data_IF_681259467855
#
_entry.id   IF_681259467855
#
_cell.length_a   1.000
_cell.length_b   1.000
_cell.length_c   1.000
_cell.angle_alpha   90.00
_cell.angle_beta   90.00
_cell.angle_gamma   90.00
#
_symmetry.space_group_name_H-M   'P 1'
#
loop_
_entity.id
_entity.type
_entity.pdbx_description
1 polymer ?
#
# COMPACT_ATOMS: atom_id res chain seq x y z
N UNK A 1 96.03 -16.55 -10.17
CA UNK A 1 96.43 -14.86 -10.37
C UNK A 1 94.94 -14.44 -11.02
N UNK A 2 94.56 -13.53 -10.34
CA UNK A 2 93.96 -12.24 -11.01
C UNK A 2 92.79 -12.45 -10.44
N UNK A 3 92.65 -11.33 -9.44
CA UNK A 3 91.29 -10.77 -8.53
C UNK A 3 90.00 -10.41 -9.94
N UNK A 4 88.71 -10.58 -9.55
CA UNK A 4 88.28 -9.81 -10.19
C UNK A 4 86.71 -9.59 -9.62
N UNK A 5 86.52 -7.94 -8.72
CA UNK A 5 85.85 -7.49 -7.93
C UNK A 5 84.46 -7.28 -8.13
N UNK A 6 83.66 -7.89 -7.16
CA UNK A 6 82.35 -7.80 -7.61
C UNK A 6 81.42 -6.37 -7.07
N UNK A 7 80.98 -5.68 -7.95
CA UNK A 7 80.46 -4.11 -7.88
C UNK A 7 78.61 -4.54 -7.78
N UNK A 8 78.08 -4.07 -6.72
CA UNK A 8 76.75 -4.26 -5.82
C UNK A 8 76.24 -3.74 -6.72
N UNK A 9 75.37 -3.01 -7.47
CA UNK A 9 73.95 -2.69 -7.62
C UNK A 9 72.64 -2.87 -6.71
N UNK A 10 72.38 -1.60 -6.20
CA UNK A 10 71.47 -1.64 -5.18
C UNK A 10 70.29 -0.90 -6.41
N UNK A 11 69.31 -2.00 -6.77
CA UNK A 11 67.58 -1.26 -7.01
C UNK A 11 67.22 -1.20 -5.65
N UNK A 12 66.75 0.28 -5.91
CA UNK A 12 65.81 0.45 -5.23
C UNK A 12 63.95 0.47 -5.35
N UNK A 13 63.33 0.05 -5.02
CA UNK A 13 61.78 -0.20 -5.51
C UNK A 13 60.98 1.17 -4.82
N UNK A 14 60.64 1.77 -5.75
CA UNK A 14 59.65 2.55 -5.62
C UNK A 14 58.44 2.30 -5.57
N UNK A 15 57.96 1.98 -4.32
CA UNK A 15 56.35 1.41 -4.61
C UNK A 15 55.85 2.71 -4.66
N UNK A 16 55.21 2.91 -5.98
CA UNK A 16 53.77 3.54 -6.06
C UNK A 16 52.68 3.30 -5.41
N UNK A 17 51.95 4.15 -4.17
CA UNK A 17 50.96 4.25 -3.79
C UNK A 17 49.71 4.60 -4.70
N UNK A 18 49.20 3.84 -5.32
CA UNK A 18 47.62 4.06 -6.13
C UNK A 18 46.75 4.21 -5.66
N UNK A 19 46.36 5.42 -4.88
CA UNK A 19 45.26 6.00 -3.90
C UNK A 19 43.86 5.77 -5.30
N UNK A 20 43.75 4.84 -4.73
CA UNK A 20 42.02 4.33 -5.69
C UNK A 20 40.77 5.31 -5.20
N UNK A 21 40.83 6.52 -5.40
CA UNK A 21 39.58 7.43 -4.58
C UNK A 21 38.44 7.06 -5.37
N UNK A 22 37.51 6.09 -4.37
CA UNK A 22 36.51 5.85 -4.80
C UNK A 22 35.52 7.03 -5.09
N UNK A 23 34.67 7.00 -6.13
CA UNK A 23 33.64 8.65 -5.96
C UNK A 23 32.65 7.90 -5.66
N UNK A 24 32.77 9.25 -4.09
CA UNK A 24 31.34 9.09 -3.28
C UNK A 24 30.50 9.26 -4.29
N UNK A 25 29.47 9.31 -5.25
CA UNK A 25 28.64 9.43 -5.64
C UNK A 25 27.78 10.24 -4.40
N UNK A 26 27.95 11.40 -4.40
CA UNK A 26 27.03 12.40 -3.31
C UNK A 26 25.58 12.39 -4.31
N UNK A 27 24.61 11.44 -3.69
CA UNK A 27 23.23 11.29 -4.19
C UNK A 27 23.13 12.85 -3.88
N UNK A 28 22.88 13.73 -4.90
CA UNK A 28 22.42 15.12 -5.06
C UNK A 28 21.17 14.84 -3.90
N UNK A 29 20.99 15.74 -2.43
CA UNK A 29 19.88 15.54 -2.45
C UNK A 29 18.53 16.69 -3.07
N UNK A 30 17.29 15.58 -3.43
CA UNK A 30 16.87 16.37 -3.99
C UNK A 30 16.21 17.67 -3.83
N UNK A 31 15.83 18.47 -4.78
CA UNK A 31 15.57 19.68 -4.09
C UNK A 31 14.19 19.77 -3.36
N UNK A 32 13.89 20.45 -1.84
CA UNK A 32 12.53 20.32 -1.77
C UNK A 32 11.68 20.90 -2.71
N UNK A 33 10.36 20.33 -2.33
CA UNK A 33 8.96 20.72 -2.95
C UNK A 33 8.59 22.12 -2.54
N UNK A 34 8.57 22.80 -3.90
CA UNK A 34 7.68 24.08 -3.10
C UNK A 34 6.30 23.79 -2.64
N UNK A 35 6.33 24.81 -1.86
CA UNK A 35 5.36 24.92 -1.04
C UNK A 35 3.47 25.60 -1.81
N UNK A 36 3.69 26.31 -2.27
CA UNK A 36 2.95 27.55 -3.36
C UNK A 36 2.85 26.60 -4.52
N UNK A 37 1.64 26.44 -4.95
CA UNK A 37 0.85 26.06 -5.65
C UNK A 37 0.51 26.86 -6.78
N UNK A 38 0.89 27.22 -7.98
CA UNK A 38 0.39 28.04 -9.34
C UNK A 38 -1.25 27.68 -9.63
N UNK A 39 -1.66 29.05 -9.65
CA UNK A 39 -3.02 28.83 -10.21
C UNK A 39 -3.33 27.71 -11.17
N UNK A 40 -4.30 27.48 -11.18
CA UNK A 40 -4.92 26.56 -12.63
C UNK A 40 -4.34 24.63 -12.71
N UNK A 41 -3.68 24.51 -11.84
CA UNK A 41 -3.19 23.21 -11.97
C UNK A 41 -4.15 22.33 -11.30
N UNK A 42 -4.08 21.17 -12.59
CA UNK A 42 -5.37 20.18 -12.72
C UNK A 42 -4.55 19.15 -11.84
N UNK A 43 -5.17 17.91 -10.94
CA UNK A 43 -5.00 16.43 -10.56
C UNK A 43 -5.87 15.97 -10.71
N UNK A 44 -5.66 14.52 -11.03
CA UNK A 44 -6.48 13.46 -11.63
C UNK A 44 -6.20 12.48 -10.57
N UNK A 45 -7.47 11.83 -9.89
CA UNK A 45 -6.63 11.04 -8.68
C UNK A 45 -7.95 10.14 -8.61
N UNK A 46 -7.10 8.61 -8.66
CA UNK A 46 -7.74 7.36 -8.73
C UNK A 46 -8.35 7.38 -7.35
N UNK A 47 -9.84 6.89 -7.17
CA UNK A 47 -10.45 6.72 -6.08
C UNK A 47 -10.89 5.44 -6.30
N UNK A 48 -11.37 4.25 -4.97
CA UNK A 48 -11.79 2.96 -4.68
C UNK A 48 -13.47 3.19 -4.26
N UNK A 49 -14.36 2.92 -4.75
CA UNK A 49 -15.55 2.44 -3.97
C UNK A 49 -15.72 3.81 -3.65
N UNK A 50 -15.09 4.92 -3.96
CA UNK A 50 -16.07 6.57 -3.73
C UNK A 50 -14.68 7.24 -2.28
N UNK A 51 -14.13 6.34 -1.73
CA UNK A 51 -13.63 6.18 -0.60
C UNK A 51 -13.15 7.41 -0.08
N UNK A 52 -12.08 7.86 -1.29
CA UNK A 52 -10.96 9.18 -1.21
C UNK A 52 -11.99 10.38 -1.66
N UNK A 53 -13.14 10.49 -2.43
CA UNK A 53 -13.87 11.55 -2.77
C UNK A 53 -14.56 12.23 -1.71
N UNK A 54 -15.39 11.09 -0.64
CA UNK A 54 -16.22 11.10 0.03
C UNK A 54 -15.63 11.45 1.28
N UNK A 55 -14.10 11.17 1.37
CA UNK A 55 -13.42 11.25 2.87
C UNK A 55 -12.91 13.51 2.61
N UNK A 56 -12.21 13.36 0.92
CA UNK A 56 -11.65 15.15 0.79
C UNK A 56 -12.72 15.94 1.51
N UNK A 57 -14.01 15.77 0.65
CA UNK A 57 -15.72 16.48 1.05
C UNK A 57 -15.95 16.13 2.30
N UNK A 58 -16.09 15.19 3.19
CA UNK A 58 -16.81 15.38 4.19
C UNK A 58 -15.77 15.98 5.18
N UNK A 59 -14.59 15.80 5.19
CA UNK A 59 -13.75 16.66 6.06
C UNK A 59 -13.51 18.00 5.40
N UNK A 60 -14.41 18.57 4.60
CA UNK A 60 -13.77 19.89 4.11
C UNK A 60 -12.30 19.85 3.27
N UNK A 61 -11.69 19.08 3.40
CA UNK A 61 -10.27 19.31 2.87
C UNK A 61 -10.57 19.47 1.32
N UNK A 62 -11.02 19.13 0.63
CA UNK A 62 -11.47 18.90 -0.94
C UNK A 62 -11.54 20.97 -1.17
N UNK A 63 -12.51 21.88 -0.28
CA UNK A 63 -12.35 23.00 -0.46
C UNK A 63 -10.93 23.65 -0.43
N UNK A 64 -9.95 22.94 0.79
CA UNK A 64 -8.80 23.49 1.17
C UNK A 64 -7.56 23.29 -0.08
N UNK A 65 -7.81 22.38 -0.94
CA UNK A 65 -6.99 22.63 -2.30
C UNK A 65 -6.92 23.67 -2.73
N UNK A 66 -5.31 24.13 -3.28
CA UNK A 66 -5.35 24.77 -4.17
C UNK A 66 -5.14 24.26 -5.81
N UNK A 67 -5.01 23.27 -5.89
CA UNK A 67 -5.28 22.39 -7.54
C UNK A 67 -6.69 21.66 -7.55
N UNK A 68 -7.26 22.40 -8.81
CA UNK A 68 -8.64 21.34 -9.22
C UNK A 68 -8.24 19.92 -8.83
N UNK A 69 -9.03 19.05 -8.35
CA UNK A 69 -8.97 17.87 -8.26
C UNK A 69 -10.14 17.15 -9.02
N UNK A 70 -10.04 16.31 -9.93
CA UNK A 70 -11.06 15.47 -10.15
C UNK A 70 -10.60 13.85 -9.95
N UNK A 71 -11.83 13.14 -9.18
CA UNK A 71 -11.53 11.53 -9.29
C UNK A 71 -11.78 10.51 -10.36
N UNK A 72 -11.47 9.41 -10.48
CA UNK A 72 -12.14 8.61 -11.27
C UNK A 72 -12.20 7.00 -10.54
N UNK A 73 -12.92 6.48 -10.56
CA UNK A 73 -13.33 5.07 -9.71
C UNK A 73 -12.27 4.11 -10.20
N UNK A 74 -11.85 3.06 -9.94
CA UNK A 74 -11.25 2.00 -10.39
C UNK A 74 -11.84 0.66 -9.33
N UNK A 75 -11.88 -0.32 -9.89
CA UNK A 75 -12.35 -1.75 -9.74
C UNK A 75 -10.86 -2.46 -8.19
N UNK A 76 -9.40 -1.72 -8.48
CA UNK A 76 -8.83 -2.24 -7.75
C UNK A 76 -6.97 -1.92 -8.08
N UNK A 77 -6.56 -2.53 -7.99
CA UNK A 77 -5.00 -1.59 -7.92
C UNK A 77 -4.44 -2.18 -9.49
N UNK A 78 -4.62 -3.07 -10.48
CA UNK A 78 -4.01 -3.93 -11.37
C UNK A 78 -4.96 -2.40 -12.69
N UNK A 79 -6.07 -2.24 -11.99
CA UNK A 79 -6.53 -1.21 -12.89
C UNK A 79 -6.02 0.16 -13.08
N UNK A 80 -5.62 0.69 -11.74
CA UNK A 80 -5.30 1.65 -11.38
C UNK A 80 -3.49 1.68 -11.80
N UNK A 81 -2.74 1.15 -11.76
CA UNK A 81 -1.50 0.70 -12.35
C UNK A 81 -1.57 1.13 -14.17
N UNK A 82 -2.25 0.83 -14.65
CA UNK A 82 -2.50 0.40 -16.34
C UNK A 82 -2.89 1.80 -16.85
N UNK A 83 -3.87 2.48 -15.67
CA UNK A 83 -4.38 4.13 -15.98
C UNK A 83 -3.36 4.93 -15.76
N UNK A 84 -2.46 4.65 -14.74
CA UNK A 84 -0.73 5.25 -14.83
C UNK A 84 0.22 5.09 -15.91
N UNK A 85 0.42 4.22 -16.36
CA UNK A 85 1.12 3.56 -17.24
C UNK A 85 0.28 4.55 -18.75
N UNK A 86 -0.69 4.44 -19.01
CA UNK A 86 -1.54 5.65 -19.79
C UNK A 86 -1.01 7.04 -19.43
N UNK A 87 -0.63 7.47 -18.80
CA UNK A 87 -0.52 8.99 -17.94
C UNK A 87 -1.91 9.60 -17.66
N UNK A 88 -2.88 8.71 -17.39
CA UNK A 88 -4.20 9.10 -17.12
C UNK A 88 -4.39 9.84 -15.73
N UNK A 89 -3.29 9.27 -14.62
CA UNK A 89 -3.91 9.68 -13.31
C UNK A 89 -2.12 10.42 -13.09
N UNK A 90 -2.55 11.50 -11.89
CA UNK A 90 -0.98 11.89 -10.97
C UNK A 90 -1.01 11.55 -9.79
N UNK A 91 -2.59 10.89 -8.86
CA UNK A 91 -2.14 10.58 -7.93
C UNK A 91 -3.15 8.95 -7.85
N UNK A 92 -2.94 8.50 -6.77
CA UNK A 92 -4.09 7.29 -6.01
C UNK A 92 -3.41 6.70 -5.35
N UNK A 93 -4.86 6.40 -4.05
CA UNK A 93 -4.47 5.75 -2.89
C UNK A 93 -4.49 4.23 -3.02
N UNK A 94 -3.77 3.98 -2.73
CA UNK A 94 -3.96 2.05 -2.88
C UNK A 94 -3.30 1.03 -1.97
N UNK A 95 -3.51 -0.34 -2.03
CA UNK A 95 -2.99 -0.80 -1.14
C UNK A 95 -0.86 -1.32 -1.15
N UNK A 96 -0.24 -1.96 -0.50
CA UNK A 96 1.39 -2.24 -0.68
C UNK A 96 1.64 -2.48 -2.28
N UNK A 97 0.81 -3.51 -3.03
CA UNK A 97 1.05 -4.48 -4.07
C UNK A 97 1.65 -4.05 -5.32
N UNK A 98 0.70 -2.93 -5.62
CA UNK A 98 0.79 -2.59 -7.20
C UNK A 98 2.07 -1.51 -7.35
N UNK A 99 2.51 -0.78 -6.35
CA UNK A 99 3.71 -0.55 -6.18
C UNK A 99 4.90 -1.36 -6.71
N UNK A 100 5.00 -2.39 -5.79
CA UNK A 100 5.64 -3.47 -6.57
C UNK A 100 5.49 -4.19 -7.24
N UNK A 101 4.81 -4.45 -8.17
CA UNK A 101 4.19 -4.87 -9.36
C UNK A 101 4.99 -3.70 -10.57
N UNK A 102 5.06 -3.07 -10.41
CA UNK A 102 5.31 -1.53 -11.12
C UNK A 102 7.11 -0.99 -11.49
N UNK A 103 7.56 -1.78 -9.79
CA UNK A 103 8.84 -1.89 -9.57
C UNK A 103 9.34 -3.06 -10.11
N UNK A 104 8.94 -4.70 -9.87
CA UNK A 104 9.13 -5.44 -10.61
C UNK A 104 9.42 -5.53 -12.69
N UNK A 105 8.44 -4.46 -12.53
CA UNK A 105 8.41 -4.62 -14.31
C UNK A 105 9.66 -3.12 -14.42
N UNK A 106 9.88 -2.55 -13.94
CA UNK A 106 11.17 -1.50 -14.12
C UNK A 106 10.66 -0.17 -14.30
N UNK A 107 9.20 -0.06 -13.50
CA UNK A 107 8.30 1.22 -13.35
C UNK A 107 8.29 1.86 -12.22
N UNK A 108 9.30 2.17 -11.26
CA UNK A 108 9.39 3.13 -9.79
C UNK A 108 7.39 4.14 -9.99
N UNK A 109 6.89 3.74 -9.49
CA UNK A 109 5.68 4.35 -8.76
C UNK A 109 6.00 5.18 -7.28
N UNK A 110 6.24 6.01 -7.35
CA UNK A 110 6.84 6.93 -6.27
C UNK A 110 5.31 6.39 -4.56
N UNK A 111 6.02 6.26 -3.68
CA UNK A 111 4.97 6.32 -2.27
C UNK A 111 5.57 7.93 -1.95
N UNK A 112 4.45 8.99 -1.94
CA UNK A 112 4.67 10.09 -1.25
C UNK A 112 4.03 10.26 0.41
N UNK A 113 3.14 9.56 0.57
CA UNK A 113 2.49 9.50 1.90
C UNK A 113 2.01 7.77 1.90
N UNK A 114 1.64 7.45 3.68
CA UNK A 114 1.14 6.42 3.99
C UNK A 114 0.33 6.58 5.48
N UNK A 115 -0.81 5.47 5.11
CA UNK A 115 -1.59 5.48 6.36
C UNK A 115 -1.60 4.09 6.75
N UNK A 116 -1.67 3.84 7.64
CA UNK A 116 -1.89 2.38 8.92
C UNK A 116 -3.06 2.49 9.84
N UNK A 117 -3.77 1.57 9.73
CA UNK A 117 -4.54 1.21 10.41
C UNK A 117 -4.35 -0.23 11.93
N UNK A 118 -4.52 -0.16 13.04
CA UNK A 118 -4.36 -1.30 13.54
C UNK A 118 -5.01 -2.72 13.23
N UNK A 119 -6.38 -2.60 12.51
CA UNK A 119 -7.02 -3.68 12.69
C UNK A 119 -6.91 -4.27 10.96
N UNK A 120 -7.62 -5.36 10.78
CA UNK A 120 -6.93 -6.43 9.23
C UNK A 120 -7.32 -5.37 8.42
N UNK A 121 -6.37 -5.64 7.29
CA UNK A 121 -6.54 -5.37 5.65
C UNK A 121 -7.92 -5.91 5.27
N UNK A 122 -8.25 -7.50 5.64
CA UNK A 122 -8.78 -8.19 4.93
C UNK A 122 -9.42 -9.15 5.97
N UNK A 123 -10.80 -9.27 5.70
CA UNK A 123 -11.58 -11.13 6.35
C UNK A 123 -11.65 -11.86 5.49
N UNK A 124 -11.15 -13.12 6.49
CA UNK A 124 -11.08 -14.76 5.57
C UNK A 124 -12.73 -15.06 5.63
N UNK A 125 -13.54 -14.84 4.88
CA UNK A 125 -14.78 -15.01 4.78
C UNK A 125 -14.86 -16.46 4.23
N UNK A 126 -15.54 -17.16 4.95
CA UNK A 126 -16.09 -18.97 4.27
C UNK A 126 -17.45 -19.03 3.50
N UNK A 127 -17.24 -20.02 2.85
CA UNK A 127 -18.60 -20.72 1.54
C UNK A 127 -19.45 -20.92 2.60
N UNK A 128 -20.95 -20.79 2.01
CA UNK A 128 -22.03 -21.23 2.81
C UNK A 128 -22.15 -22.85 2.99
N UNK A 129 -21.90 -23.02 4.60
CA UNK A 129 -21.97 -24.28 5.59
C UNK A 129 -20.51 -24.80 6.18
N UNK A 130 -19.24 -23.84 5.43
CA UNK A 130 -18.14 -24.29 6.21
C UNK A 130 -18.16 -22.91 6.96
N UNK A 131 -17.33 -23.99 8.38
CA UNK A 131 -16.48 -23.38 9.45
C UNK A 131 -15.48 -23.63 9.72
N UNK A 132 -14.19 -22.50 9.73
CA UNK A 132 -12.44 -22.63 9.21
C UNK A 132 -12.82 -21.31 10.85
N UNK A 133 -11.79 -22.34 11.98
CA UNK A 133 -11.54 -22.24 13.11
C UNK A 133 -10.34 -21.15 13.37
N UNK A 134 -9.11 -21.68 12.27
CA UNK A 134 -7.78 -21.41 12.18
C UNK A 134 -7.61 -21.17 11.00
N UNK A 135 -6.41 -21.07 10.83
CA UNK A 135 -5.25 -20.63 10.09
C UNK A 135 -4.84 -22.04 9.32
N UNK A 136 -4.51 -22.74 10.55
CA UNK A 136 -4.38 -24.41 10.17
C UNK A 136 -5.26 -24.90 9.00
N UNK A 137 -6.32 -24.90 9.60
CA UNK A 137 -7.52 -25.57 8.81
C UNK A 137 -8.14 -24.80 7.28
N UNK A 138 -7.07 -23.81 6.62
CA UNK A 138 -6.79 -23.44 5.49
C UNK A 138 -6.25 -24.52 4.42
N UNK A 139 -5.65 -25.59 5.11
CA UNK A 139 -5.10 -26.92 4.32
C UNK A 139 -6.52 -27.34 3.54
N UNK A 140 -6.19 -27.74 2.71
CA UNK A 140 -7.11 -28.67 1.37
C UNK A 140 -7.88 -27.56 0.78
N UNK A 141 -8.23 -26.40 1.08
CA UNK A 141 -9.16 -25.53 1.04
C UNK A 141 -8.73 -24.91 -0.31
N UNK A 142 -9.83 -24.72 -1.19
CA UNK A 142 -9.80 -23.32 -2.15
C UNK A 142 -9.89 -21.82 -1.78
N UNK A 143 -9.08 -21.98 -1.79
CA UNK A 143 -8.62 -19.87 -2.11
C UNK A 143 -8.76 -19.31 -2.83
N UNK A 144 -9.87 -17.73 -2.60
CA UNK A 144 -9.50 -17.01 -3.87
C UNK A 144 -8.32 -15.86 -3.69
N UNK A 145 -7.66 -16.06 -5.30
CA UNK A 145 -6.68 -15.46 -5.19
C UNK A 145 -6.15 -14.46 -6.37
N UNK A 146 -5.87 -13.02 -5.94
CA UNK A 146 -5.78 -11.89 -6.99
C UNK A 146 -4.24 -11.61 -6.55
N UNK A 147 -3.92 -11.95 -8.23
CA UNK A 147 -2.40 -11.56 -8.23
C UNK A 147 -2.37 -10.01 -8.53
N UNK A 148 -0.96 -9.59 -8.16
CA UNK A 148 -1.11 -7.88 -8.09
C UNK A 148 -1.89 -6.76 -7.35
N UNK A 149 -2.69 -7.74 -6.15
CA UNK A 149 -2.98 -7.14 -5.16
C UNK A 149 -2.91 -7.56 -4.16
N UNK A 150 -3.39 -6.47 -2.88
CA UNK A 150 -2.96 -6.73 -1.23
C UNK A 150 -3.40 -8.06 -1.00
N UNK A 151 -4.25 -8.79 -1.64
CA UNK A 151 -5.05 -10.16 -1.21
C UNK A 151 -3.73 -11.00 -1.74
N UNK A 152 -2.73 -10.76 -2.10
CA UNK A 152 -1.95 -11.69 -2.64
C UNK A 152 -0.82 -12.17 -1.26
N UNK A 153 -0.18 -10.66 -0.87
CA UNK A 153 0.52 -10.78 0.31
C UNK A 153 -0.54 -11.02 1.03
N UNK A 154 -1.47 -10.61 1.72
CA UNK A 154 -2.43 -11.41 2.61
C UNK A 154 -2.53 -12.40 2.92
N UNK A 155 -2.87 -13.59 2.11
CA UNK A 155 -3.04 -14.60 1.32
C UNK A 155 -2.03 -15.67 1.69
N UNK A 156 -0.71 -15.13 1.24
CA UNK A 156 0.74 -15.87 1.59
C UNK A 156 0.97 -15.39 2.96
N UNK A 157 0.93 -14.41 3.39
CA UNK A 157 0.87 -14.24 5.09
C UNK A 157 0.07 -15.75 6.06
N UNK A 158 -1.34 -15.46 5.44
CA UNK A 158 -2.34 -16.35 6.64
C UNK A 158 -1.52 -17.95 6.31
N UNK A 159 -0.78 -18.45 4.89
CA UNK A 159 -0.37 -19.48 5.28
C UNK A 159 0.98 -19.53 5.72
N UNK A 160 1.52 -18.78 5.38
CA UNK A 160 3.32 -18.38 6.26
C UNK A 160 2.78 -19.00 7.82
N UNK A 161 1.63 -17.97 8.00
CA UNK A 161 1.33 -18.39 9.61
C UNK A 161 0.81 -19.44 10.48
N UNK A 162 0.34 -20.27 9.16
CA UNK A 162 -0.43 -21.33 9.14
C UNK A 162 0.71 -22.58 9.42
N UNK A 163 2.07 -22.28 8.99
CA UNK A 163 3.20 -23.58 8.32
C UNK A 163 2.59 -24.07 7.61
N UNK A 164 1.89 -23.44 6.18
CA UNK A 164 1.66 -24.01 5.58
C UNK A 164 2.01 -23.20 4.05
N UNK A 165 2.04 -23.97 2.95
CA UNK A 165 2.80 -23.48 1.84
C UNK A 165 1.79 -23.61 0.55
N UNK A 166 1.85 -23.16 -0.25
CA UNK A 166 0.96 -22.97 -1.81
C UNK A 166 0.84 -24.33 -2.23
N UNK A 167 1.39 -25.20 -2.03
CA UNK A 167 1.22 -26.99 -2.40
C UNK A 167 0.18 -27.65 -1.05
N UNK A 168 0.02 -26.72 0.06
CA UNK A 168 -1.25 -27.35 0.95
C UNK A 168 -2.55 -26.60 0.42
N UNK A 169 -2.66 -25.95 -0.38
CA UNK A 169 -3.84 -25.53 -0.92
C UNK A 169 -4.28 -25.16 -1.86
N UNK A 170 -5.45 -24.96 -2.46
CA UNK A 170 -5.69 -24.95 -4.16
C UNK A 170 -6.27 -23.10 -4.04
N UNK A 171 -5.03 -22.64 -4.71
CA UNK A 171 -4.95 -21.02 -4.99
C UNK A 171 -5.82 -20.93 -6.41
N UNK A 172 -7.08 -20.33 -6.58
CA UNK A 172 -8.00 -19.91 -7.31
C UNK A 172 -7.82 -18.41 -8.07
N UNK A 173 -6.87 -18.62 -9.44
CA UNK A 173 -7.19 -17.44 -9.52
C UNK A 173 -8.53 -16.45 -10.25
N UNK A 174 -8.78 -15.21 -9.67
CA UNK A 174 -10.02 -14.85 -9.47
C UNK A 174 -9.55 -13.40 -9.69
N UNK A 175 -10.56 -12.57 -10.01
CA UNK A 175 -10.80 -10.77 -10.40
C UNK A 175 -11.32 -10.65 -9.01
N UNK A 176 -10.56 -9.51 -7.89
CA UNK A 176 -11.14 -9.15 -6.67
C UNK A 176 -12.58 -9.09 -6.98
N UNK A 177 -13.03 -8.62 -7.69
CA UNK A 177 -14.62 -7.76 -7.48
C UNK A 177 -15.63 -9.34 -8.10
N UNK A 178 -14.91 -10.58 -8.39
CA UNK A 178 -15.39 -11.88 -8.63
C UNK A 178 -15.82 -12.45 -7.17
N UNK A 179 -14.85 -12.66 -6.15
CA UNK A 179 -14.80 -13.29 -5.07
C UNK A 179 -15.66 -13.16 -4.37
N UNK A 180 -16.68 -12.27 -3.76
CA UNK A 180 -18.34 -12.54 -3.01
C UNK A 180 -18.80 -13.83 -4.06
N UNK A 181 -18.93 -13.86 -5.57
CA UNK A 181 -19.97 -14.50 -5.81
C UNK A 181 -18.92 -15.95 -6.29
N UNK A 182 -17.85 -16.05 -6.08
CA UNK A 182 -16.92 -17.36 -6.07
C UNK A 182 -16.90 -18.03 -4.39
N UNK A 183 -17.55 -17.41 -3.72
CA UNK A 183 -17.21 -17.57 -2.11
C UNK A 183 -18.95 -18.32 -1.83
N UNK A 184 -19.52 -17.15 -2.61
CA UNK A 184 -21.50 -17.38 -2.50
C UNK A 184 -21.66 -18.92 -3.04
N UNK A 185 -21.35 -19.18 -4.34
CA UNK A 185 -21.49 -20.38 -5.19
C UNK A 185 -20.53 -21.56 -5.04
N UNK A 186 -19.47 -21.40 -4.14
CA UNK A 186 -19.12 -22.54 -3.29
C UNK A 186 -17.68 -22.83 -4.42
N UNK A 187 -17.44 -22.26 -5.56
CA UNK A 187 -16.57 -21.78 -6.34
C UNK A 187 -15.23 -22.06 -5.47
N UNK A 188 -15.17 -21.52 -4.47
CA UNK A 188 -13.93 -20.98 -3.65
C UNK A 188 -14.60 -21.31 -2.07
N UNK A 189 -13.73 -22.13 -0.67
CA UNK A 189 -14.04 -21.97 -0.11
C UNK A 189 -13.40 -21.28 1.10
N UNK A 190 -12.77 -20.05 1.00
CA UNK A 190 -12.45 -18.82 1.74
C UNK A 190 -11.77 -17.74 0.68
N UNK A 191 -12.57 -16.66 0.84
CA UNK A 191 -12.03 -15.66 0.02
C UNK A 191 -11.34 -14.19 1.33
N UNK A 192 -10.81 -14.08 0.80
CA UNK A 192 -10.59 -12.45 1.19
C UNK A 192 -10.76 -11.37 1.24
N UNK A 193 -12.40 -10.65 1.60
CA UNK A 193 -13.11 -9.52 1.70
C UNK A 193 -12.51 -8.48 2.69
N UNK A 194 -12.68 -7.13 1.99
CA UNK A 194 -12.47 -5.72 2.35
C UNK A 194 -14.02 -5.44 3.01
N UNK A 195 -13.87 -4.90 3.79
CA UNK A 195 -14.82 -3.66 3.93
C UNK A 195 -15.44 -2.91 3.05
N UNK A 196 -16.47 -2.41 2.36
CA UNK A 196 -17.72 -3.28 3.29
C UNK A 196 -18.60 -4.13 3.20
N UNK A 197 -17.60 -5.08 1.75
CA UNK A 197 -18.22 -6.44 1.09
C UNK A 197 -18.10 -7.51 2.18
N UNK A 198 -17.00 -7.71 2.89
CA UNK A 198 -17.37 -8.35 4.28
C UNK A 198 -18.94 -8.43 5.08
N UNK A 199 -19.14 -7.54 5.85
CA UNK A 199 -20.17 -7.17 6.15
C UNK A 199 -21.00 -7.91 5.50
N UNK A 200 -21.25 -6.81 4.15
CA UNK A 200 -22.70 -6.95 3.37
C UNK A 200 -22.37 -8.39 3.26
N UNK A 201 -21.43 -9.08 2.84
CA UNK A 201 -21.36 -10.53 2.50
C UNK A 201 -22.37 -11.55 3.55
N UNK A 202 -21.32 -11.10 5.31
CA UNK A 202 -22.19 -11.67 6.11
C UNK A 202 -23.70 -11.96 6.35
N UNK A 203 -23.80 -10.61 6.08
CA UNK A 203 -25.45 -10.18 5.94
C UNK A 203 -26.27 -10.35 5.37
N UNK A 204 -26.34 -10.53 4.08
CA UNK A 204 -26.78 -10.92 2.60
C UNK A 204 -27.13 -12.57 2.99
N UNK A 205 -26.52 -12.89 3.40
CA UNK A 205 -26.19 -14.84 2.86
C UNK A 205 -26.26 -15.27 4.78
N UNK A 206 -26.66 -14.59 5.55
CA UNK A 206 -27.11 -15.05 7.16
C UNK A 206 -27.92 -16.49 7.21
N UNK A 207 -28.75 -16.58 6.43
CA UNK A 207 -29.54 -17.54 6.47
C UNK A 207 -28.57 -18.85 5.72
N UNK A 208 -28.09 -18.69 5.25
CA UNK A 208 -27.11 -19.96 4.11
C UNK A 208 -26.21 -20.19 5.01
N UNK A 209 -25.59 -19.55 6.69
CA UNK A 209 -25.03 -20.28 7.61
C UNK A 209 -23.50 -20.00 6.78
N UNK A 210 -23.14 -18.56 6.22
CA UNK A 210 -22.28 -17.92 6.12
C UNK A 210 -21.27 -17.93 7.26
N UNK A 211 -19.74 -17.80 7.30
CA UNK A 211 -19.02 -17.11 8.32
C UNK A 211 -17.79 -16.70 8.13
N UNK A 212 -16.98 -16.38 8.96
CA UNK A 212 -15.54 -15.85 8.29
C UNK A 212 -14.52 -16.71 9.67
N UNK A 213 -13.26 -16.74 9.67
CA UNK A 213 -12.02 -16.86 10.51
C UNK A 213 -12.32 -16.08 11.69
N UNK A 214 -12.16 -17.16 12.98
CA UNK A 214 -12.33 -15.71 14.33
C UNK A 214 -11.72 -14.73 14.41
N UNK A 215 -11.73 -13.51 14.92
CA UNK A 215 -10.96 -12.37 15.03
C UNK A 215 -9.71 -12.75 15.28
N UNK A 216 -9.34 -13.36 16.77
CA UNK A 216 -7.82 -13.78 17.04
C UNK A 216 -7.14 -14.42 15.53
N UNK A 217 -7.97 -14.81 14.97
CA UNK A 217 -7.24 -15.61 13.86
C UNK A 217 -6.43 -14.44 13.22
N UNK A 218 -7.58 -13.28 12.88
CA UNK A 218 -7.53 -12.34 11.62
C UNK A 218 -6.23 -10.74 12.47
N UNK A 219 -5.93 -11.33 13.69
CA UNK A 219 -5.25 -9.96 14.24
C UNK A 219 -3.79 -10.50 14.54
N UNK A 220 -3.67 -11.86 13.77
CA UNK A 220 -2.34 -12.19 13.49
C UNK A 220 -1.60 -11.68 11.98
N UNK A 221 -3.10 -11.45 10.78
CA UNK A 221 -2.85 -11.56 9.84
C UNK A 221 -1.63 -10.19 9.59
N UNK A 222 -1.29 -9.11 8.58
CA UNK A 222 -1.14 -7.71 8.18
C UNK A 222 -1.71 -7.05 8.52
N UNK A 223 -1.86 -5.90 9.02
CA UNK A 223 -2.79 -4.93 9.42
C UNK A 223 -3.42 -4.19 8.23
N UNK A 224 -4.04 -2.90 8.32
CA UNK A 224 -4.12 -2.48 6.78
C UNK A 224 -3.13 -1.15 6.83
N UNK A 225 -2.38 -1.50 5.25
CA UNK A 225 -1.59 -0.16 4.67
C UNK A 225 -2.00 0.37 3.31
N UNK A 226 -2.37 1.80 3.59
CA UNK A 226 -2.89 2.59 2.22
C UNK A 226 -1.70 3.19 1.68
N UNK A 227 -1.30 3.32 1.19
CA UNK A 227 -0.45 4.05 0.37
C UNK A 227 -0.49 5.04 -0.82
N UNK A 228 -0.34 6.49 -0.37
CA UNK A 228 -0.52 7.17 -1.67
C UNK A 228 0.82 7.59 -3.09
N UNK A 229 0.91 7.37 -3.83
CA UNK A 229 1.46 7.61 -5.09
C UNK A 229 1.10 8.43 -5.97
N UNK A 230 2.47 8.95 -6.24
CA UNK A 230 2.10 9.68 -7.21
C UNK A 230 2.93 9.44 -8.74
N UNK A 231 2.30 10.00 -9.78
CA UNK A 231 3.14 9.88 -11.33
C UNK A 231 4.12 10.13 -10.98
N UNK A 232 5.19 9.81 -11.94
CA UNK A 232 6.97 10.26 -12.20
C UNK A 232 6.97 11.11 -12.70
N UNK A 233 5.93 11.18 -13.67
CA UNK A 233 5.76 12.49 -14.49
C UNK A 233 5.74 13.39 -14.04
N UNK A 234 4.47 13.61 -13.10
CA UNK A 234 3.65 14.36 -12.44
C UNK A 234 4.53 15.21 -11.41
N UNK A 235 5.94 14.36 -10.76
CA UNK A 235 6.65 15.09 -10.07
C UNK A 235 7.94 15.70 -10.13
N UNK A 236 7.95 15.18 -11.49
CA UNK A 236 9.35 16.19 -12.76
C UNK A 236 8.49 17.61 -12.92
N UNK A 237 7.18 17.60 -13.19
CA UNK A 237 6.72 19.22 -12.83
C UNK A 237 6.60 19.88 -11.79
N UNK A 238 7.45 21.15 -11.48
CA UNK A 238 7.42 21.39 -10.15
C UNK A 238 5.93 22.27 -10.08
N UNK A 239 4.97 22.33 -10.50
CA UNK A 239 3.97 23.08 -10.20
C UNK A 239 2.91 21.46 -10.18
N UNK A 240 3.01 20.86 -10.82
CA UNK A 240 2.30 19.32 -10.27
C UNK A 240 2.55 18.70 -8.94
N UNK A 241 4.15 18.96 -8.67
CA UNK A 241 4.87 18.30 -7.37
C UNK A 241 4.28 19.56 -6.13
N UNK A 242 4.20 20.59 -6.97
CA UNK A 242 3.17 21.19 -5.07
C UNK A 242 1.94 21.09 -4.97
N UNK A 243 1.23 20.95 -6.05
CA UNK A 243 -0.17 20.40 -5.97
C UNK A 243 0.04 19.18 -5.42
N UNK A 244 0.46 18.40 -5.61
CA UNK A 244 1.12 16.43 -5.23
C UNK A 244 0.98 17.10 -3.79
N UNK A 245 2.20 17.93 -3.02
CA UNK A 245 2.46 18.22 -1.86
C UNK A 245 0.87 18.84 -0.85
N UNK A 246 0.74 19.84 -1.49
CA UNK A 246 -0.77 20.50 -1.00
C UNK A 246 -1.65 19.24 -1.10
N UNK A 247 -1.91 18.34 -2.03
CA UNK A 247 -3.03 17.15 -1.26
C UNK A 247 -2.52 16.28 -0.72
N UNK A 248 -1.45 15.82 -0.31
CA UNK A 248 -0.87 14.61 0.80
C UNK A 248 -1.23 15.51 2.16
N UNK A 249 -0.86 16.77 2.35
CA UNK A 249 -1.17 17.74 3.69
C UNK A 249 -2.85 17.28 3.91
N UNK A 250 -3.90 17.58 2.96
CA UNK A 250 -5.21 18.13 2.71
C UNK A 250 -5.54 16.29 3.14
N UNK A 251 -5.00 15.18 2.44
CA UNK A 251 -5.47 13.86 2.56
C UNK A 251 -5.09 13.65 4.00
N UNK A 252 -3.98 13.90 4.62
CA UNK A 252 -3.47 13.44 6.09
C UNK A 252 -4.36 14.51 6.82
N UNK A 253 -5.15 15.81 6.39
CA UNK A 253 -6.16 16.35 7.70
C UNK A 253 -7.25 15.81 7.51
N UNK A 254 -7.56 15.04 6.61
CA UNK A 254 -8.62 14.62 6.42
C UNK A 254 -9.00 13.03 6.98
N UNK A 255 -7.91 12.76 7.18
CA UNK A 255 -7.68 10.85 7.67
C UNK A 255 -8.12 11.10 8.90
N UNK A 256 -7.06 12.45 9.74
CA UNK A 256 -7.52 12.41 11.08
C UNK A 256 -8.77 13.22 11.22
N UNK A 257 -9.24 13.85 10.55
CA UNK A 257 -11.27 14.54 10.55
C UNK A 257 -11.53 13.15 10.95
N UNK A 258 -11.26 11.90 10.11
CA UNK A 258 -12.09 10.75 10.01
C UNK A 258 -11.82 10.22 11.23
N UNK A 259 -11.12 10.19 11.78
CA UNK A 259 -10.35 9.19 13.17
C UNK A 259 -11.05 9.83 14.01
N UNK A 260 -11.08 11.50 14.59
CA UNK A 260 -11.70 12.23 15.00
C UNK A 260 -13.19 12.08 14.83
N UNK A 261 -14.02 12.05 14.22
CA UNK A 261 -15.57 12.55 13.67
C UNK A 261 -15.98 10.78 13.09
N UNK A 262 -15.52 9.66 14.02
CA UNK A 262 -15.99 8.08 13.01
C UNK A 262 -17.27 8.58 12.65
N UNK A 263 -18.83 9.26 13.83
CA UNK A 263 -19.86 9.14 13.22
C UNK A 263 -20.25 9.74 12.25
N UNK A 264 -19.45 10.92 11.80
CA UNK A 264 -20.41 12.00 10.48
C UNK A 264 -19.21 11.24 9.36
N UNK A 265 -18.16 10.13 9.48
CA UNK A 265 -17.27 9.53 8.96
C UNK A 265 -18.53 8.29 8.43
N UNK A 266 -19.12 8.13 8.99
CA UNK A 266 -19.41 6.55 8.59
C UNK A 266 -21.18 7.47 7.85
N UNK A 267 -21.60 8.62 8.42
CA UNK A 267 -22.71 8.79 7.77
C UNK A 267 -22.29 9.00 6.37
N UNK A 268 -21.12 9.71 6.34
CA UNK A 268 -21.07 10.09 5.04
C UNK A 268 -20.67 9.08 3.92
N UNK A 269 -19.99 8.60 4.55
CA UNK A 269 -19.93 7.11 3.42
C UNK A 269 -20.22 5.95 3.80
N UNK A 270 -20.37 5.24 4.81
CA UNK A 270 -21.42 3.65 4.96
C UNK A 270 -22.12 3.95 5.03
N UNK A 271 -23.09 5.33 5.49
CA UNK A 271 -24.41 5.31 5.25
C UNK A 271 -25.04 5.68 3.36
N UNK A 272 -24.53 7.23 3.52
CA UNK A 272 -24.97 7.80 2.10
C UNK A 272 -24.22 6.94 1.25
N UNK A 273 -23.01 6.82 0.57
CA UNK A 273 -22.75 6.04 -0.22
C UNK A 273 -21.94 4.78 -0.16
N UNK A 274 -22.46 4.35 0.43
CA UNK A 274 -22.44 3.21 0.89
C UNK A 274 -23.32 1.91 1.20
N UNK A 275 -24.24 3.02 1.69
CA UNK A 275 -26.02 1.84 1.71
C UNK A 275 -25.64 1.28 3.07
N UNK A 276 -25.08 1.16 3.90
CA UNK A 276 -24.93 0.30 4.91
C UNK A 276 -25.97 1.31 6.04
N UNK A 277 -26.19 0.41 7.12
CA UNK A 277 -26.68 1.05 8.34
C UNK A 277 -25.77 1.69 9.27
N UNK A 278 -26.11 2.90 10.02
CA UNK A 278 -24.96 3.23 11.24
C UNK A 278 -24.29 2.23 11.93
N UNK A 279 -25.02 1.55 12.42
CA UNK A 279 -24.49 0.43 13.42
C UNK A 279 -23.52 -0.67 12.74
N UNK A 280 -23.52 -1.14 11.69
CA UNK A 280 -23.18 -1.53 10.55
C UNK A 280 -21.44 -0.63 10.28
N UNK A 281 -21.59 0.66 10.09
CA UNK A 281 -20.25 1.52 9.74
C UNK A 281 -19.53 1.87 10.97
N UNK A 282 -20.36 1.96 12.01
CA UNK A 282 -19.60 2.13 13.20
C UNK A 282 -18.65 0.96 12.91
N UNK A 283 -19.63 -0.46 13.60
CA UNK A 283 -18.78 -1.43 13.47
C UNK A 283 -17.59 -1.41 12.81
N UNK A 284 -17.45 -1.16 11.54
CA UNK A 284 -16.52 -0.96 10.57
C UNK A 284 -15.32 -0.61 10.94
N UNK A 285 -15.57 0.94 11.15
CA UNK A 285 -14.56 2.09 12.17
C UNK A 285 -14.16 1.37 13.15
N UNK A 286 -14.89 0.98 14.19
CA UNK A 286 -13.71 0.10 15.17
C UNK A 286 -13.07 -0.77 14.79
N UNK A 287 -13.54 -1.98 14.02
CA UNK A 287 -12.87 -2.69 13.77
C UNK A 287 -11.62 -2.37 12.96
N UNK A 288 -11.71 -1.40 12.61
CA UNK A 288 -10.65 -0.85 11.55
C UNK A 288 -9.08 -0.25 12.57
N UNK A 289 -9.58 -0.01 14.01
CA UNK A 289 -8.55 0.52 15.25
C UNK A 289 -8.45 1.92 14.78
N UNK A 290 -7.03 1.98 15.61
CA UNK A 290 -6.23 3.17 14.99
C UNK A 290 -5.49 3.66 13.82
N UNK A 291 -6.41 4.94 13.21
CA UNK A 291 -5.37 5.43 12.09
C UNK A 291 -4.23 6.32 12.36
N UNK A 292 -3.42 6.20 11.69
CA UNK A 292 -1.59 6.79 11.54
C UNK A 292 -1.63 6.60 10.38
N UNK A 293 -0.44 8.22 10.64
CA UNK A 293 0.27 8.79 9.14
C UNK A 293 2.06 8.52 9.51
N UNK A 294 2.53 7.32 9.44
CA UNK A 294 3.96 7.18 9.78
C UNK A 294 4.56 8.29 9.29
N UNK A 295 5.70 7.98 9.23
CA UNK A 295 6.76 8.63 8.33
C UNK A 295 7.33 7.49 7.48
N UNK A 296 7.65 8.16 5.82
CA UNK A 296 7.86 7.16 5.38
C UNK A 296 9.25 6.23 5.15
N UNK A 297 9.91 6.73 5.93
CA UNK A 297 10.89 6.40 6.15
C UNK A 297 10.73 5.12 7.15
N UNK A 298 9.43 4.81 8.28
CA UNK A 298 9.23 3.83 9.40
C UNK A 298 8.49 3.16 8.55
N UNK A 299 7.90 2.82 7.14
CA UNK A 299 7.09 2.08 5.88
C UNK A 299 7.81 1.44 5.52
N UNK A 300 8.78 1.40 5.22
CA UNK A 300 9.98 0.80 3.96
C UNK A 300 10.26 -0.32 4.90
N UNK A 301 10.72 -1.06 5.73
CA UNK A 301 10.43 -2.14 6.73
C UNK A 301 9.64 -3.26 6.35
N UNK A 302 8.33 -2.74 6.62
CA UNK A 302 7.38 -3.36 6.19
C UNK A 302 6.56 -3.54 4.81
N UNK A 303 7.06 -2.94 3.79
CA UNK A 303 6.94 -2.98 2.87
C UNK A 303 8.24 -3.70 1.72
N UNK A 304 9.01 -3.82 2.21
CA UNK A 304 10.32 -4.73 2.38
C UNK A 304 9.63 -6.33 2.64
N UNK A 305 9.20 -6.20 3.93
CA UNK A 305 8.98 -7.57 3.70
C UNK A 305 7.89 -8.39 3.20
N UNK A 306 6.88 -7.18 2.61
CA UNK A 306 5.80 -7.76 1.56
C UNK A 306 6.76 -7.78 0.53
N UNK A 307 7.42 -7.27 0.02
CA UNK A 307 7.89 -7.71 -1.11
C UNK A 307 9.30 -9.12 -1.37
N UNK A 308 9.85 -9.50 0.44
CA UNK A 308 10.25 -10.93 0.18
C UNK A 308 9.27 -11.60 0.46
N UNK A 309 8.13 -11.47 1.28
CA UNK A 309 7.33 -12.62 1.29
C UNK A 309 6.45 -13.14 -0.29
N UNK A 310 6.55 -11.93 -1.41
CA UNK A 310 6.40 -12.04 -2.67
C UNK A 310 7.31 -12.91 -3.72
N UNK A 311 8.35 -12.60 -3.46
CA UNK A 311 9.37 -13.30 -3.98
C UNK A 311 9.65 -14.48 -3.34
N UNK A 312 9.86 -14.80 -2.10
CA UNK A 312 9.83 -16.09 -1.42
C UNK A 312 9.11 -17.40 -1.99
N UNK A 313 7.50 -16.65 -2.56
CA UNK A 313 6.48 -17.13 -3.15
C UNK A 313 6.56 -17.36 -4.83
N UNK A 314 7.74 -17.00 -4.85
CA UNK A 314 8.02 -17.38 -6.76
C UNK A 314 7.04 -16.16 -6.87
N UNK A 315 6.72 -15.20 -6.82
CA UNK A 315 5.45 -14.27 -7.65
C UNK A 315 6.77 -12.87 -7.77
N UNK A 316 7.95 -12.97 -8.04
CA UNK A 316 8.60 -11.58 -8.26
C UNK A 316 10.05 -12.50 -9.11
N UNK A 317 10.38 -11.86 -10.37
CA UNK A 317 11.50 -12.54 -10.61
C UNK A 317 12.52 -12.13 -10.39
N UNK A 318 13.09 -10.90 -9.10
CA UNK A 318 14.34 -10.83 -8.76
C UNK A 318 13.75 -10.33 -7.35
N UNK A 319 14.32 -10.30 -6.17
CA UNK A 319 14.03 -9.27 -5.02
C UNK A 319 14.18 -7.84 -5.57
N UNK A 320 13.52 -7.19 -4.71
CA UNK A 320 13.66 -5.97 -4.87
C UNK A 320 14.02 -5.37 -3.94
N UNK A 321 14.15 -3.68 -3.57
CA UNK A 321 14.91 -2.98 -3.04
C UNK A 321 13.44 -1.96 -2.42
N UNK A 322 12.49 -1.97 -1.32
CA UNK A 322 11.73 -1.51 -1.37
C UNK A 322 11.83 0.82 -0.62
N UNK A 323 13.03 0.59 -0.36
CA UNK A 323 13.62 1.88 -0.23
C UNK A 323 13.32 3.03 -1.55
N UNK A 324 13.74 2.22 -3.05
CA UNK A 324 13.59 2.86 -4.49
C UNK A 324 12.22 3.29 -4.33
N UNK A 325 11.32 2.64 -4.17
CA UNK A 325 9.75 2.91 -3.68
C UNK A 325 9.14 4.05 -3.57
N UNK A 326 9.88 5.10 -2.44
CA UNK A 326 9.63 6.03 -1.61
C UNK A 326 10.08 7.39 -2.04
N UNK A 327 9.50 8.28 -2.17
CA UNK A 327 9.69 9.92 -2.31
C UNK A 327 10.06 10.36 -0.62
N UNK A 328 10.87 10.49 -0.70
CA UNK A 328 11.45 10.52 0.87
C UNK A 328 11.51 12.42 0.63
N UNK A 329 11.11 13.06 -0.27
CA UNK A 329 10.94 14.95 -0.17
C UNK A 329 9.94 14.87 0.57
N UNK A 330 8.64 13.67 0.45
CA UNK A 330 7.46 14.04 1.09
C UNK A 330 7.48 13.78 2.98
N UNK A 331 8.41 13.19 3.27
CA UNK A 331 8.19 12.83 4.65
C UNK A 331 8.63 13.78 5.56
N UNK A 332 8.76 15.27 5.02
CA UNK A 332 8.11 16.35 5.95
C UNK A 332 6.90 17.13 6.22
N UNK A 333 6.23 16.43 4.89
CA UNK A 333 5.37 16.79 4.82
C UNK A 333 4.20 16.35 5.39
N UNK A 334 4.04 15.27 5.98
CA UNK A 334 3.71 14.29 6.60
C UNK A 334 3.12 14.68 8.36
N UNK A 335 4.75 14.81 8.47
CA UNK A 335 5.18 15.00 10.25
C UNK A 335 4.43 16.17 10.30
N UNK A 336 4.62 17.56 9.43
CA UNK A 336 4.03 18.95 9.75
C UNK A 336 2.35 19.27 9.84
N UNK A 337 1.60 17.98 9.42
CA UNK A 337 0.44 18.13 9.60
C UNK A 337 -0.05 17.21 10.62
N UNK A 338 0.69 16.16 11.05
CA UNK A 338 0.53 15.32 12.40
C UNK A 338 0.68 15.79 13.43
N UNK A 339 1.88 16.86 13.40
CA UNK A 339 2.61 17.80 14.60
C UNK A 339 1.64 18.94 15.03
N UNK A 340 1.02 19.56 13.84
CA UNK A 340 -0.08 20.85 14.28
C UNK A 340 -0.96 20.38 14.95
N UNK A 341 -1.68 19.13 14.14
CA UNK A 341 -3.00 18.78 14.62
C UNK A 341 -2.86 18.17 16.26
N UNK A 342 -1.95 17.39 16.50
CA UNK A 342 -1.77 17.03 18.25
C UNK A 342 -1.35 18.71 18.82
N UNK A 343 -1.00 19.55 18.63
CA UNK A 343 -1.09 21.01 19.54
C UNK A 343 -2.63 21.72 19.53
N UNK A 344 -3.73 21.31 18.77
CA UNK A 344 -4.96 22.03 18.73
C UNK A 344 -5.54 20.85 19.44
#
# INVERSE_FOLDING_TARGET
MQFSSFTSIARAARAALVALALPLSAQAAEAPLAKEVPANIKLVVADQNEALQVLMRASGAQKQLAATVSYANFQGGPAILEAFRAGALDLAVVGNTPPIQAHAAGEVLPIVAVRTNDGPDYQLATRPGLTVNSLQELKGKKIAYAEGTGRQPFVLSALKLAGLSRKDVTLVPLRAGEFQTAIQTGQVDVAALTEPHFSRYLRSYADLKVGALPMAEHARLPTRTSYLYASPKALKDPAKAAAIRDFVQQWVAAGEWAAHNPKAWVDAYYVKSQGLKEAEGLAIVQSEGTTRFPRLSEAIPSQQATIDLIFEAGDLPRRLNAAEEFDLRFAPVTADVVGKLAKD
#
